data_IF_651659477941
#
_entry.id   IF_651659477941
#
_cell.length_a   1.000
_cell.length_b   1.000
_cell.length_c   1.000
_cell.angle_alpha   90.00
_cell.angle_beta   90.00
_cell.angle_gamma   90.00
#
_symmetry.space_group_name_H-M   'P 1'
#
loop_
_entity.id
_entity.type
_entity.pdbx_description
1 polymer ?
#
# COMPACT_ATOMS: atom_id res chain seq x y z
N UNK A 1 32.68 -4.65 67.67
CA UNK A 1 33.36 -5.18 66.38
C UNK A 1 32.43 -5.83 65.28
N UNK A 2 31.63 -5.41 64.60
CA UNK A 2 31.66 -4.73 63.29
C UNK A 2 33.16 -5.12 61.78
N UNK A 3 32.57 -5.72 61.25
CA UNK A 3 31.90 -4.81 60.13
C UNK A 3 30.70 -5.85 58.96
N UNK A 4 29.43 -5.31 58.99
CA UNK A 4 28.53 -5.34 58.03
C UNK A 4 29.28 -4.14 56.93
N UNK A 5 29.26 -5.06 55.43
CA UNK A 5 29.25 -4.22 54.25
C UNK A 5 28.06 -4.34 53.19
N UNK A 6 27.23 -3.90 53.31
CA UNK A 6 26.33 -4.24 52.12
C UNK A 6 26.86 -3.52 50.69
N UNK A 7 26.93 -4.29 49.67
CA UNK A 7 26.66 -4.64 48.57
C UNK A 7 25.28 -4.14 47.92
N UNK A 8 24.72 -3.30 46.96
CA UNK A 8 23.70 -3.14 46.32
C UNK A 8 23.55 -4.03 45.43
N UNK A 9 22.13 -4.43 45.20
CA UNK A 9 22.03 -5.03 43.75
C UNK A 9 21.28 -4.37 42.53
N UNK A 10 21.79 -4.62 41.65
CA UNK A 10 21.83 -3.91 40.83
C UNK A 10 20.81 -4.43 39.65
N UNK A 11 19.66 -4.49 39.61
CA UNK A 11 18.01 -5.35 39.43
C UNK A 11 17.11 -4.40 38.72
N UNK A 12 16.48 -3.45 39.38
CA UNK A 12 15.48 -2.56 39.08
C UNK A 12 14.97 -1.37 38.35
N UNK A 13 16.34 -1.13 37.81
CA UNK A 13 16.15 0.23 37.42
C UNK A 13 15.73 -0.10 35.40
N UNK A 14 16.48 -0.96 35.16
CA UNK A 14 16.51 -1.24 33.55
C UNK A 14 14.78 -1.92 33.12
N UNK A 15 14.16 -2.28 33.40
CA UNK A 15 13.08 -3.00 33.49
C UNK A 15 12.24 -1.75 32.75
N UNK A 16 11.74 -0.76 33.09
CA UNK A 16 10.88 0.07 33.03
C UNK A 16 11.18 0.71 31.72
N UNK A 17 12.61 1.44 31.31
CA UNK A 17 12.64 2.14 29.89
C UNK A 17 12.62 0.99 28.53
N UNK A 18 12.68 -0.55 29.06
CA UNK A 18 12.43 -1.01 27.67
C UNK A 18 10.92 -1.36 27.37
N UNK A 19 10.00 -1.21 28.79
CA UNK A 19 8.54 -1.10 28.10
C UNK A 19 8.26 -0.14 27.50
N UNK A 20 8.84 0.93 27.85
CA UNK A 20 8.77 2.59 27.05
C UNK A 20 9.07 2.28 25.63
N UNK A 21 10.49 1.69 25.69
CA UNK A 21 11.20 1.77 24.17
C UNK A 21 10.34 0.54 23.30
N UNK A 22 9.67 -0.27 23.61
CA UNK A 22 8.91 -1.51 22.46
C UNK A 22 7.67 -0.31 22.57
N UNK A 23 6.81 0.53 23.55
CA UNK A 23 5.58 1.45 23.66
C UNK A 23 5.91 1.83 22.61
N UNK A 24 6.68 2.74 22.35
CA UNK A 24 7.02 3.84 20.96
C UNK A 24 8.14 3.40 20.12
N UNK A 25 8.28 2.32 19.36
CA UNK A 25 8.95 1.93 18.37
C UNK A 25 8.02 2.87 16.81
N UNK A 26 9.13 3.15 15.87
CA UNK A 26 8.53 3.84 14.59
C UNK A 26 7.68 3.86 13.92
N UNK A 27 7.24 2.53 13.82
CA UNK A 27 5.96 2.03 13.13
C UNK A 27 4.73 3.02 14.28
N UNK A 28 4.78 2.58 15.29
CA UNK A 28 3.66 3.14 16.13
C UNK A 28 3.66 4.65 16.52
N UNK A 29 4.86 5.04 15.78
CA UNK A 29 5.00 6.77 15.78
C UNK A 29 4.50 7.43 14.44
N UNK A 30 4.82 6.70 13.56
CA UNK A 30 4.21 7.04 12.17
C UNK A 30 2.65 6.80 12.13
N UNK A 31 2.15 5.54 12.93
CA UNK A 31 0.45 5.32 12.79
C UNK A 31 0.06 6.62 13.70
N UNK A 32 0.83 6.88 15.03
CA UNK A 32 0.14 8.32 15.72
C UNK A 32 0.05 9.15 14.76
N UNK A 33 0.73 9.76 14.10
CA UNK A 33 1.13 11.04 13.04
C UNK A 33 -0.18 10.35 11.83
N UNK A 34 -0.05 9.63 11.27
CA UNK A 34 -1.07 9.76 10.11
C UNK A 34 -2.06 10.01 10.94
N UNK A 35 -3.07 8.83 11.80
CA UNK A 35 -4.49 9.30 12.62
C UNK A 35 -4.24 10.74 12.76
N UNK A 36 -3.40 11.51 13.43
CA UNK A 36 -3.63 12.99 13.58
C UNK A 36 -3.98 13.56 12.06
N UNK A 37 -2.72 13.38 11.06
CA UNK A 37 -3.36 13.79 9.97
C UNK A 37 -4.66 13.67 9.38
N UNK A 38 -5.28 12.89 9.84
CA UNK A 38 -6.89 12.09 9.53
C UNK A 38 -7.61 12.87 9.89
N UNK A 39 -7.73 13.39 11.32
CA UNK A 39 -8.46 14.09 12.16
C UNK A 39 -8.38 15.75 11.56
N UNK A 40 -6.94 15.95 11.25
CA UNK A 40 -7.06 17.66 10.29
C UNK A 40 -7.44 17.75 9.17
N UNK A 41 -7.12 16.69 8.65
CA UNK A 41 -7.82 16.16 7.00
C UNK A 41 -9.41 16.70 7.27
N UNK A 42 -10.11 15.79 8.00
CA UNK A 42 -11.24 15.69 8.01
C UNK A 42 -11.95 17.29 8.95
N UNK A 43 -10.75 17.86 9.87
CA UNK A 43 -11.41 19.43 10.24
C UNK A 43 -11.66 20.60 8.77
N UNK A 44 -10.32 20.26 7.77
CA UNK A 44 -10.17 20.51 6.83
C UNK A 44 -11.45 20.80 5.58
N UNK A 45 -11.62 19.27 5.50
CA UNK A 45 -12.96 18.94 4.62
C UNK A 45 -12.26 19.14 3.29
N UNK A 46 -10.88 19.38 2.88
CA UNK A 46 -10.61 18.66 1.45
C UNK A 46 -10.80 17.38 1.32
N UNK A 47 -11.30 16.73 0.30
CA UNK A 47 -12.01 15.55 -0.04
C UNK A 47 -10.51 14.75 -0.54
N UNK A 48 -9.22 15.23 -1.02
CA UNK A 48 -8.09 14.77 -2.05
C UNK A 48 -7.18 14.20 -0.55
N UNK A 49 -7.02 15.52 0.26
CA UNK A 49 -6.10 15.66 1.38
C UNK A 49 -6.58 14.53 2.43
N UNK A 50 -7.77 14.44 2.20
CA UNK A 50 -8.40 13.37 3.30
C UNK A 50 -8.57 11.72 2.44
N UNK A 51 -8.62 11.70 1.24
CA UNK A 51 -7.99 10.40 0.72
C UNK A 51 -6.58 10.12 0.96
N UNK A 52 -5.55 10.99 0.68
CA UNK A 52 -4.09 10.67 0.92
C UNK A 52 -4.03 10.35 2.72
N UNK A 53 -4.36 11.03 3.78
CA UNK A 53 -4.31 10.56 4.61
C UNK A 53 -5.39 9.60 5.34
N UNK A 54 -6.25 9.12 4.47
CA UNK A 54 -6.87 7.74 4.72
C UNK A 54 -5.83 6.87 4.47
N UNK A 55 -5.36 6.57 3.10
CA UNK A 55 -4.30 5.77 2.77
C UNK A 55 -3.28 5.90 3.36
N UNK A 56 -2.45 6.73 4.02
CA UNK A 56 -1.53 6.54 4.77
C UNK A 56 -1.60 6.57 6.26
N UNK A 57 -2.82 6.62 6.80
CA UNK A 57 -3.33 5.99 8.23
C UNK A 57 -3.43 4.18 7.94
N UNK A 58 -3.83 4.09 6.96
CA UNK A 58 -4.20 2.69 6.21
C UNK A 58 -2.95 1.73 6.10
N UNK A 59 -2.14 2.66 5.57
CA UNK A 59 -0.68 2.26 5.56
C UNK A 59 -0.30 1.50 6.73
N UNK A 60 0.28 2.63 7.56
CA UNK A 60 0.79 2.42 8.81
C UNK A 60 -0.18 1.58 9.68
N UNK A 61 -1.64 1.22 10.04
CA UNK A 61 -1.92 0.49 10.24
C UNK A 61 -1.33 -0.94 9.87
N UNK A 62 -1.70 -1.52 8.62
CA UNK A 62 -0.95 -2.76 7.64
C UNK A 62 0.22 -2.77 8.53
N UNK A 63 1.47 -1.84 8.37
CA UNK A 63 2.29 -2.50 8.73
C UNK A 63 2.73 -2.89 10.43
N UNK A 64 1.53 -2.54 11.64
CA UNK A 64 0.99 -3.04 12.30
C UNK A 64 0.46 -4.44 12.64
N UNK A 65 0.20 -5.05 11.41
CA UNK A 65 -0.76 -5.90 11.84
C UNK A 65 -2.22 -5.87 12.06
N UNK A 66 -2.51 -4.50 11.69
CA UNK A 66 -3.66 -4.25 12.47
C UNK A 66 -4.99 -4.20 11.23
N UNK A 67 -5.06 -5.05 10.60
CA UNK A 67 -5.75 -5.02 8.93
C UNK A 67 -6.87 -4.89 9.15
N UNK A 68 -7.91 -5.02 9.99
CA UNK A 68 -9.14 -4.61 10.07
C UNK A 68 -9.55 -3.29 10.24
N UNK A 69 -8.31 -2.88 11.08
CA UNK A 69 -8.35 -1.30 10.83
C UNK A 69 -7.70 -0.39 9.42
N UNK A 70 -6.85 -1.18 9.26
CA UNK A 70 -6.56 -0.84 7.54
C UNK A 70 -7.80 -0.65 6.91
N UNK A 71 -8.15 -1.72 6.82
CA UNK A 71 -9.46 -2.21 5.54
C UNK A 71 -10.13 -1.03 5.81
N UNK A 72 -11.25 -1.06 7.10
CA UNK A 72 -12.00 0.52 7.08
C UNK A 72 -11.48 1.55 6.62
N UNK A 73 -10.13 2.33 7.08
CA UNK A 73 -9.81 3.63 6.15
C UNK A 73 -9.50 3.34 4.73
N UNK A 74 -9.09 2.24 4.23
CA UNK A 74 -9.06 2.17 2.67
C UNK A 74 -10.38 2.37 2.17
N UNK A 75 -11.44 1.87 2.60
CA UNK A 75 -12.98 1.74 2.23
C UNK A 75 -13.46 3.04 2.37
N UNK A 76 -13.36 3.60 3.75
CA UNK A 76 -13.36 5.17 3.53
C UNK A 76 -12.79 6.13 2.24
N UNK A 77 -11.32 5.41 2.52
CA UNK A 77 -10.75 6.19 1.28
C UNK A 77 -11.38 6.42 -0.17
N UNK A 78 -11.53 4.73 -0.46
CA UNK A 78 -12.32 4.37 -1.56
C UNK A 78 -13.59 5.12 -2.22
N UNK A 79 -14.53 5.46 -1.21
CA UNK A 79 -15.71 6.05 -1.11
C UNK A 79 -15.63 8.10 -1.53
N UNK A 80 -14.52 8.17 -1.23
CA UNK A 80 -14.00 9.88 -1.28
C UNK A 80 -13.54 9.43 -2.62
N UNK A 81 -12.52 8.91 -3.57
CA UNK A 81 -12.49 8.55 -4.88
C UNK A 81 -13.14 8.27 -5.58
N UNK A 82 -14.54 7.84 -5.17
CA UNK A 82 -15.62 7.45 -6.08
C UNK A 82 -16.35 8.85 -6.20
N UNK A 83 -16.40 9.98 -5.09
CA UNK A 83 -17.06 11.00 -5.23
C UNK A 83 -16.10 11.65 -6.12
N UNK A 84 -14.58 12.13 -6.85
CA UNK A 84 -13.89 12.07 -7.25
C UNK A 84 -13.37 12.48 -8.48
N UNK A 85 -14.29 10.69 -8.92
CA UNK A 85 -14.64 10.14 -10.11
C UNK A 85 -13.19 10.08 -11.18
N UNK A 86 -12.28 9.94 -9.91
CA UNK A 86 -10.76 9.16 -10.40
C UNK A 86 -11.06 7.26 -9.83
N UNK A 87 -10.56 7.28 -11.71
CA UNK A 87 -10.51 5.72 -11.82
C UNK A 87 -9.25 5.49 -10.95
N UNK A 88 -7.92 6.06 -11.74
CA UNK A 88 -6.50 5.46 -11.42
C UNK A 88 -7.03 5.36 -9.57
N UNK A 89 -7.10 6.51 -8.85
CA UNK A 89 -7.09 6.22 -7.45
C UNK A 89 -7.84 5.12 -6.90
N UNK A 90 -8.83 5.09 -7.20
CA UNK A 90 -9.91 3.71 -7.08
C UNK A 90 -9.25 2.50 -7.36
N UNK A 91 -8.44 2.40 -8.18
CA UNK A 91 -7.97 1.25 -8.97
C UNK A 91 -6.86 1.02 -7.76
N UNK A 92 -5.83 2.04 -7.67
CA UNK A 92 -5.11 2.05 -6.87
C UNK A 92 -5.22 1.50 -4.97
N UNK A 93 -6.17 1.64 -4.79
CA UNK A 93 -6.85 1.66 -3.31
C UNK A 93 -7.71 0.19 -3.15
N UNK A 94 -8.21 0.01 -4.15
CA UNK A 94 -8.72 -1.71 -4.81
C UNK A 94 -7.84 -2.65 -4.81
N UNK A 95 -6.20 -2.19 -5.42
CA UNK A 95 -5.15 -2.94 -5.16
C UNK A 95 -4.55 -3.12 -3.49
N UNK A 96 -4.81 -2.36 -3.15
CA UNK A 96 -3.96 -2.13 -1.23
C UNK A 96 -4.98 -2.72 -0.39
N UNK A 97 -6.75 -2.46 -0.95
CA UNK A 97 -7.76 -3.16 0.32
C UNK A 97 -7.34 -5.07 -0.32
N UNK A 98 -7.22 -5.29 -1.34
CA UNK A 98 -6.79 -7.00 -1.87
C UNK A 98 -5.68 -7.15 -0.96
N UNK A 99 -4.58 -6.09 -1.03
CA UNK A 99 -3.33 -7.16 -0.35
C UNK A 99 -3.21 -6.90 0.97
N UNK A 100 -4.27 -5.88 1.93
CA UNK A 100 -4.38 -6.29 3.27
C UNK A 100 -4.85 -6.78 3.96
N UNK A 101 -5.91 -7.35 2.71
CA UNK A 101 -7.27 -8.67 2.94
C UNK A 101 -6.24 -10.20 2.85
N UNK A 102 -5.34 -10.21 1.75
CA UNK A 102 -4.41 -10.94 1.48
C UNK A 102 -3.16 -11.37 2.76
N UNK A 103 -2.97 -9.85 3.07
CA UNK A 103 -2.24 -9.99 4.53
C UNK A 103 -2.40 -10.39 5.60
N UNK A 104 -3.80 -10.71 5.73
CA UNK A 104 -4.53 -10.27 6.96
C UNK A 104 -4.91 -12.30 6.80
N UNK A 105 -5.55 -12.94 6.02
CA UNK A 105 -5.36 -14.27 5.15
C UNK A 105 -4.12 -14.91 5.70
N UNK A 106 -2.77 -14.43 5.28
CA UNK A 106 -1.57 -14.98 5.38
C UNK A 106 -1.40 -15.16 7.36
N UNK A 107 -1.75 -13.79 7.92
CA UNK A 107 -1.27 -14.02 9.29
C UNK A 107 -2.05 -14.74 9.57
N UNK A 108 -3.36 -14.87 9.23
CA UNK A 108 -4.47 -16.11 9.89
C UNK A 108 -4.05 -17.71 9.60
N UNK A 109 -3.08 -17.91 8.93
CA UNK A 109 -2.28 -19.04 8.35
C UNK A 109 -1.24 -19.22 9.44
N UNK A 110 -0.49 -17.97 9.80
CA UNK A 110 0.82 -17.75 10.66
C UNK A 110 0.29 -18.61 11.96
N UNK A 111 -1.07 -17.83 12.18
CA UNK A 111 -1.27 -18.03 13.39
C UNK A 111 -1.33 -19.69 14.20
N UNK A 112 -1.16 -20.45 12.81
CA UNK A 112 -2.45 -21.71 12.95
C UNK A 112 -3.44 -21.99 13.29
N UNK A 113 -4.20 -20.97 13.46
CA UNK A 113 -5.43 -20.88 14.27
C UNK A 113 -6.37 -21.74 13.17
N UNK A 114 -6.64 -23.93 13.59
CA UNK A 114 -7.52 -24.24 13.32
C UNK A 114 -9.13 -24.46 13.50
N UNK A 115 -9.37 -23.56 14.68
CA UNK A 115 -10.49 -22.75 15.16
C UNK A 115 -11.52 -23.20 13.69
N UNK A 116 -12.78 -23.47 13.53
CA UNK A 116 -14.04 -23.05 12.60
C UNK A 116 -13.62 -21.55 12.05
N UNK A 117 -13.75 -21.08 13.80
CA UNK A 117 -14.09 -19.00 13.12
C UNK A 117 -12.65 -18.78 12.54
N UNK A 118 -11.92 -19.27 12.80
CA UNK A 118 -10.42 -18.80 12.66
C UNK A 118 -10.46 -19.40 10.54
N UNK A 119 -10.80 -20.36 10.40
CA UNK A 119 -11.07 -20.80 9.23
C UNK A 119 -12.15 -19.99 8.35
N UNK A 120 -13.24 -19.60 8.69
CA UNK A 120 -13.72 -19.11 8.28
C UNK A 120 -13.11 -17.50 8.09
N UNK A 121 -12.91 -17.01 9.25
CA UNK A 121 -12.23 -15.96 9.09
C UNK A 121 -10.82 -15.67 7.62
N UNK A 122 -10.45 -16.45 7.51
CA UNK A 122 -9.05 -16.37 6.79
C UNK A 122 -9.88 -16.90 5.10
N UNK A 123 -10.76 -17.68 5.40
CA UNK A 123 -11.26 -17.47 3.80
C UNK A 123 -12.47 -15.97 3.55
N UNK A 124 -13.17 -15.48 4.11
CA UNK A 124 -13.31 -14.73 4.06
C UNK A 124 -12.29 -13.31 3.58
N UNK A 125 -11.13 -13.38 4.08
CA UNK A 125 -10.28 -12.31 3.51
C UNK A 125 -9.44 -12.76 2.57
N UNK A 126 -9.91 -14.22 2.37
CA UNK A 126 -9.57 -14.55 0.93
C UNK A 126 -10.41 -13.94 -0.14
N UNK A 127 -11.92 -14.50 0.15
CA UNK A 127 -12.95 -14.00 -0.62
C UNK A 127 -12.82 -12.24 -1.10
N UNK A 128 -12.65 -11.42 -0.06
CA UNK A 128 -12.56 -10.23 0.00
C UNK A 128 -11.65 -9.65 -1.02
N UNK A 129 -10.49 -10.07 -0.82
CA UNK A 129 -8.77 -10.04 -1.47
C UNK A 129 -9.27 -10.40 -2.61
N UNK A 130 -9.62 -11.48 -3.11
CA UNK A 130 -10.37 -11.81 -4.08
C UNK A 130 -10.90 -10.91 -5.43
N UNK A 131 -12.32 -10.41 -4.74
CA UNK A 131 -12.85 -9.23 -5.36
C UNK A 131 -12.57 -8.31 -5.43
N UNK A 132 -11.86 -7.47 -4.66
CA UNK A 132 -11.28 -6.26 -4.83
C UNK A 132 -9.72 -6.35 -5.95
N UNK A 133 -9.38 -7.66 -5.97
CA UNK A 133 -8.56 -8.21 -7.21
C UNK A 133 -8.66 -7.91 -8.42
N UNK A 134 -10.24 -8.50 -8.59
CA UNK A 134 -10.84 -8.38 -9.91
C UNK A 134 -11.60 -6.84 -10.04
N UNK A 135 -12.01 -6.14 -9.18
CA UNK A 135 -12.78 -4.92 -9.50
C UNK A 135 -11.50 -4.14 -10.01
N UNK A 136 -10.28 -4.37 -9.09
CA UNK A 136 -8.93 -3.26 -9.75
C UNK A 136 -8.55 -3.64 -11.38
N UNK A 137 -8.89 -5.17 -11.33
CA UNK A 137 -8.14 -5.33 -12.67
C UNK A 137 -9.46 -5.39 -14.21
N UNK A 138 -10.23 -4.81 -13.53
CA UNK A 138 -11.28 -4.51 -14.39
C UNK A 138 -11.05 -2.95 -14.96
N UNK A 139 -11.18 -2.30 -13.64
CA UNK A 139 -11.38 -0.76 -13.60
C UNK A 139 -9.61 -0.41 -14.33
N UNK A 140 -8.65 -1.08 -14.81
CA UNK A 140 -6.95 -0.88 -15.15
C UNK A 140 -7.40 -0.34 -16.61
N UNK A 141 -8.56 -1.28 -16.71
CA UNK A 141 -8.79 -1.04 -18.38
C UNK A 141 -9.50 0.17 -18.99
N UNK A 142 -9.72 0.57 -17.91
CA UNK A 142 -10.62 1.86 -18.21
C UNK A 142 -9.42 3.27 -18.41
N UNK A 143 -8.43 2.85 -17.80
CA UNK A 143 -7.21 4.16 -17.81
C UNK A 143 -7.19 4.08 -19.12
N UNK A 144 -6.41 5.49 -19.28
CA UNK A 144 -5.47 5.69 -20.57
C UNK A 144 -3.82 5.55 -20.65
N UNK A 145 -3.57 5.56 -19.62
CA UNK A 145 -1.71 4.66 -19.08
C UNK A 145 -1.79 3.56 -19.47
N UNK A 146 -1.01 2.99 -20.14
CA UNK A 146 -0.65 1.27 -20.48
C UNK A 146 0.53 0.71 -19.49
N UNK A 147 1.01 1.77 -18.77
CA UNK A 147 2.00 1.66 -17.63
C UNK A 147 1.57 1.70 -16.16
N UNK A 148 0.32 2.15 -16.49
CA UNK A 148 -0.03 2.35 -15.20
C UNK A 148 -1.38 1.21 -15.00
N UNK A 149 -1.65 0.67 -15.99
CA UNK A 149 -2.54 -0.70 -16.12
C UNK A 149 -2.04 -2.32 -16.06
N UNK A 150 -0.31 -2.03 -16.23
CA UNK A 150 0.17 -3.09 -16.01
C UNK A 150 0.82 -3.39 -15.04
N UNK A 151 0.81 -1.86 -14.10
CA UNK A 151 1.30 -2.16 -12.80
C UNK A 151 -0.19 -2.55 -11.82
N UNK A 152 -1.40 -1.95 -12.26
CA UNK A 152 -2.12 -2.70 -11.37
C UNK A 152 -2.56 -4.40 -11.49
N UNK A 153 -2.48 -4.23 -13.03
CA UNK A 153 -2.88 -5.53 -13.15
C UNK A 153 -1.16 -6.96 -12.40
N UNK A 154 -0.09 -6.40 -12.30
CA UNK A 154 0.77 -7.26 -11.58
C UNK A 154 0.63 -7.31 -10.27
N UNK A 155 0.15 -6.02 -9.54
CA UNK A 155 -0.50 -5.91 -7.79
C UNK A 155 -1.76 -6.78 -7.82
N UNK A 156 -2.39 -6.98 -8.77
CA UNK A 156 -3.87 -7.84 -8.60
C UNK A 156 -3.65 -9.30 -9.18
N UNK A 157 -2.49 -9.68 -9.84
CA UNK A 157 -2.18 -10.92 -10.03
C UNK A 157 -1.38 -11.48 -9.10
N UNK A 158 -0.65 -11.29 -8.30
CA UNK A 158 0.26 -11.49 -6.92
C UNK A 158 -1.18 -11.85 -6.00
N UNK A 159 -1.83 -10.93 -5.15
CA UNK A 159 -2.85 -11.01 -4.51
C UNK A 159 -3.85 -12.94 -4.94
N UNK A 160 -3.97 -12.54 -6.32
CA UNK A 160 -4.80 -14.09 -6.62
C UNK A 160 -3.59 -15.07 -6.35
N UNK A 161 -2.30 -15.27 -6.75
CA UNK A 161 -1.88 -16.60 -7.10
C UNK A 161 -1.63 -16.78 -5.40
N UNK A 162 -1.13 -16.04 -4.41
CA UNK A 162 -1.34 -16.20 -2.85
C UNK A 162 -2.74 -16.02 -2.46
N UNK A 163 -3.62 -15.72 -2.83
CA UNK A 163 -4.95 -16.46 -2.73
C UNK A 163 -5.19 -17.44 -2.86
N UNK A 164 -4.62 -18.26 -3.95
CA UNK A 164 -4.64 -19.74 -4.61
C UNK A 164 -5.57 -19.75 -5.68
N UNK A 165 -5.92 -18.43 -6.07
CA UNK A 165 -6.79 -18.49 -7.93
C UNK A 165 -5.74 -18.39 -8.81
N UNK A 166 -4.75 -19.30 -9.18
CA UNK A 166 -3.99 -19.00 -10.12
C UNK A 166 -3.59 -18.94 -11.54
N UNK A 167 -5.11 -19.59 -11.74
CA UNK A 167 -5.63 -19.75 -13.29
C UNK A 167 -6.10 -18.05 -13.60
N UNK A 168 -6.98 -17.34 -12.60
CA UNK A 168 -6.91 -16.40 -12.96
C UNK A 168 -5.78 -15.03 -13.07
N UNK A 169 -5.01 -15.12 -11.83
CA UNK A 169 -3.44 -14.84 -11.88
C UNK A 169 -2.83 -14.89 -13.11
N UNK A 170 -2.74 -15.87 -13.57
CA UNK A 170 -2.26 -16.12 -14.53
C UNK A 170 -2.81 -15.44 -15.99
N UNK A 171 -4.19 -15.22 -16.38
CA UNK A 171 -5.01 -14.66 -16.98
C UNK A 171 -4.56 -13.13 -17.12
N UNK A 172 -4.67 -12.29 -15.64
CA UNK A 172 -4.34 -11.21 -15.48
C UNK A 172 -2.76 -10.68 -16.13
N UNK A 173 -1.93 -11.52 -15.34
CA UNK A 173 -0.78 -11.79 -15.68
C UNK A 173 0.26 -11.30 -17.18
N UNK A 174 -0.60 -12.71 -17.85
CA UNK A 174 -0.50 -12.27 -19.79
C UNK A 174 -1.10 -11.22 -20.49
N UNK A 175 -2.04 -10.70 -20.18
CA UNK A 175 -2.53 -9.19 -20.21
C UNK A 175 -1.80 -7.98 -20.09
N UNK A 176 -1.23 -8.28 -19.00
CA UNK A 176 0.26 -7.49 -18.33
C UNK A 176 1.73 -7.28 -19.51
N UNK A 177 1.95 -8.71 -19.67
CA UNK A 177 2.43 -9.49 -20.93
C UNK A 177 2.53 -8.77 -22.48
N UNK A 178 1.24 -8.80 -22.48
CA UNK A 178 0.70 -8.04 -23.73
C UNK A 178 1.16 -6.63 -23.59
N UNK A 179 0.22 -6.17 -22.88
CA UNK A 179 0.41 -4.55 -22.87
C UNK A 179 2.14 -4.61 -22.68
N UNK A 180 3.13 -5.07 -22.04
CA UNK A 180 4.44 -4.73 -22.06
C UNK A 180 4.90 -4.74 -23.66
N UNK A 181 5.06 -5.99 -24.48
CA UNK A 181 5.23 -6.08 -25.32
C UNK A 181 4.70 -5.16 -26.46
N UNK A 182 3.69 -4.71 -26.56
CA UNK A 182 3.16 -3.69 -27.18
C UNK A 182 3.93 -2.10 -26.66
N UNK A 183 3.87 -1.91 -25.58
CA UNK A 183 4.52 -0.36 -25.27
C UNK A 183 5.88 -0.37 -25.82
N UNK A 184 6.35 -1.94 -25.86
CA UNK A 184 8.03 -1.64 -26.62
C UNK A 184 8.19 -1.43 -27.65
N UNK A 185 7.34 -2.00 -28.41
CA UNK A 185 7.12 -1.86 -29.87
C UNK A 185 6.93 -0.31 -30.15
N UNK A 186 6.03 0.16 -28.88
CA UNK A 186 5.66 1.28 -29.55
C UNK A 186 6.84 2.73 -29.62
N UNK A 187 7.82 2.12 -27.94
CA UNK A 187 9.10 3.29 -27.99
C UNK A 187 10.32 2.91 -28.88
N UNK A 188 10.25 1.20 -29.63
CA UNK A 188 10.98 1.51 -31.08
C UNK A 188 10.80 2.16 -32.05
N UNK A 189 9.59 2.32 -32.31
CA UNK A 189 9.04 3.23 -33.46
C UNK A 189 9.13 4.80 -33.43
N UNK A 190 9.55 5.59 -32.39
CA UNK A 190 10.00 6.45 -32.47
C UNK A 190 11.37 6.97 -33.05
N UNK A 191 11.19 7.63 -33.92
CA UNK A 191 12.42 7.97 -35.08
C UNK A 191 13.28 8.75 -34.13
N UNK A 192 14.85 8.13 -34.60
CA UNK A 192 16.20 8.68 -33.83
C UNK A 192 16.17 9.73 -33.99
N UNK A 193 15.39 11.06 -33.96
CA UNK A 193 15.94 12.22 -33.65
C UNK A 193 16.98 12.64 -32.62
N UNK A 194 18.09 11.99 -33.17
CA UNK A 194 19.70 12.30 -33.01
C UNK A 194 20.37 14.15 -33.76
N UNK A 195 20.97 14.54 -32.85
CA UNK A 195 20.65 16.51 -32.58
C UNK A 195 21.54 16.81 -33.85
N UNK A 196 20.82 17.97 -34.25
CA UNK A 196 21.87 19.03 -35.38
C UNK A 196 21.88 20.33 -34.51
N UNK A 197 23.34 20.12 -34.20
CA UNK A 197 23.76 21.22 -33.32
C UNK A 197 23.50 22.78 -34.13
N UNK A 198 22.92 23.69 -33.43
CA UNK A 198 23.73 25.26 -33.97
C UNK A 198 23.54 26.02 -32.55
N UNK A 199 24.27 25.84 -31.88
CA UNK A 199 24.73 26.97 -30.79
C UNK A 199 24.81 28.18 -31.67
N UNK A 200 23.60 29.02 -31.58
CA UNK A 200 23.60 30.85 -31.74
C UNK A 200 24.13 31.14 -30.92
N UNK A 201 25.45 31.71 -30.57
CA UNK A 201 26.04 32.54 -29.74
C UNK A 201 25.53 33.95 -29.74
N UNK A 202 25.48 34.41 -28.01
CA UNK A 202 24.84 35.86 -27.83
C UNK A 202 25.95 36.84 -28.36
N UNK A 203 25.32 37.64 -29.41
CA UNK A 203 25.98 38.77 -29.55
C UNK A 203 25.13 39.98 -28.51
N UNK A 204 26.15 40.32 -27.75
CA UNK A 204 26.02 41.48 -27.05
C UNK A 204 27.28 42.26 -27.90
N UNK A 205 26.82 43.55 -28.27
CA UNK A 205 27.44 44.95 -29.03
C UNK A 205 26.41 46.32 -28.75
N UNK A 206 26.83 46.90 -27.68
CA UNK A 206 26.43 48.59 -27.92
C UNK A 206 25.42 48.79 -29.03
N UNK A 207 24.88 49.61 -28.67
CA UNK A 207 24.74 51.16 -29.53
C UNK A 207 23.82 51.52 -28.34
#
# INVERSE_FOLDING_TARGET
MSSSSLLPAPGAAQSASDGHALAEGPERQAARAALKAVDEARAHGHPIVLCEALTDAARCLAALHAYTQSEDYLQQALHWAGMLHSADLRADLLCALAEVACNEADLLVQRKDHTQEGVQRRQAARERARDWSHEAACLAGATSDPHWEVKVLLRASDVLDRGGDRDEAVLIQNRAMALMGLAETHASDAPDAAPGVVRVAAVTTLM
#
